data_IF_476643519874
#
_entry.id   IF_476643519874
#
_cell.length_a   1.000
_cell.length_b   1.000
_cell.length_c   1.000
_cell.angle_alpha   90.00
_cell.angle_beta   90.00
_cell.angle_gamma   90.00
#
_symmetry.space_group_name_H-M   'P 1'
#
loop_
_entity.id
_entity.type
_entity.pdbx_description
1 polymer ?
#
# COMPACT_ATOMS: atom_id res chain seq x y z
N UNK A 1 9.18 -6.40 28.05
CA UNK A 1 9.32 -6.86 26.51
C UNK A 1 8.42 -8.17 26.26
N UNK A 2 8.06 -8.89 27.48
CA UNK A 2 7.34 -10.52 27.30
C UNK A 2 5.76 -9.78 26.46
N UNK A 3 5.59 -8.66 26.95
CA UNK A 3 3.83 -8.41 26.65
C UNK A 3 4.29 -7.70 24.74
N UNK A 4 4.84 -7.63 24.00
CA UNK A 4 5.31 -7.69 22.59
C UNK A 4 5.80 -8.35 21.93
N UNK A 5 5.74 -10.07 22.19
CA UNK A 5 6.12 -10.80 21.22
C UNK A 5 5.95 -10.88 19.66
N UNK A 6 4.90 -9.91 19.50
CA UNK A 6 4.82 -9.83 17.78
C UNK A 6 6.05 -9.11 17.06
N UNK A 7 6.17 -7.83 18.11
CA UNK A 7 7.81 -7.26 17.58
C UNK A 7 8.69 -8.12 18.12
N UNK A 8 8.96 -8.43 19.25
CA UNK A 8 10.31 -8.50 19.79
C UNK A 8 10.96 -10.15 19.10
N UNK A 9 9.95 -10.70 18.97
CA UNK A 9 10.10 -12.39 18.16
C UNK A 9 10.30 -12.29 16.29
N UNK A 10 9.85 -11.11 16.17
CA UNK A 10 10.19 -11.03 14.69
C UNK A 10 10.85 -9.80 14.23
N UNK A 11 11.86 -9.68 15.40
CA UNK A 11 13.11 -8.29 15.07
C UNK A 11 13.98 -9.14 13.87
N UNK A 12 14.15 -8.01 12.97
CA UNK A 12 15.31 -8.79 12.46
C UNK A 12 16.77 -8.43 12.57
N UNK A 13 17.00 -7.70 13.80
CA UNK A 13 18.14 -7.29 14.02
C UNK A 13 18.15 -7.78 15.76
N UNK A 14 19.37 -8.63 15.96
CA UNK A 14 19.31 -8.68 17.61
C UNK A 14 19.49 -7.61 18.57
N UNK A 15 18.29 -6.88 18.94
CA UNK A 15 18.48 -5.80 19.80
C UNK A 15 18.75 -6.15 21.44
N UNK A 16 19.53 -5.40 22.39
CA UNK A 16 19.94 -5.65 23.56
C UNK A 16 18.37 -5.11 24.67
N UNK A 17 18.67 -4.97 25.60
CA UNK A 17 17.45 -4.61 26.76
C UNK A 17 17.06 -3.37 26.66
N UNK A 18 17.96 -2.88 26.62
CA UNK A 18 18.07 -1.12 26.47
C UNK A 18 17.01 -0.76 24.99
N UNK A 19 17.23 -1.45 23.92
CA UNK A 19 16.82 -1.22 22.74
C UNK A 19 15.17 -1.68 23.02
N UNK A 20 14.91 -2.52 23.87
CA UNK A 20 13.45 -3.05 23.95
C UNK A 20 12.95 -2.33 25.06
N UNK A 21 13.59 -1.48 25.45
CA UNK A 21 12.45 -0.24 27.01
C UNK A 21 12.70 0.98 25.79
N UNK A 22 13.53 1.20 25.14
CA UNK A 22 13.09 2.48 24.15
C UNK A 22 12.63 2.10 22.93
N UNK A 23 11.92 1.09 22.58
CA UNK A 23 11.24 0.61 21.82
C UNK A 23 9.63 0.77 22.42
N UNK A 24 9.56 0.62 23.56
CA UNK A 24 8.54 0.32 24.62
C UNK A 24 8.08 1.50 25.04
N UNK A 25 8.97 2.35 25.68
CA UNK A 25 8.85 3.88 26.06
C UNK A 25 8.28 4.85 24.90
N UNK A 26 8.51 4.14 23.83
CA UNK A 26 8.21 5.00 22.44
C UNK A 26 6.80 4.67 22.17
N UNK A 27 6.19 3.17 22.06
CA UNK A 27 5.12 2.73 22.06
C UNK A 27 3.95 3.20 23.01
N UNK A 28 4.71 3.26 24.42
CA UNK A 28 3.89 3.86 24.99
C UNK A 28 3.37 5.62 24.81
N UNK A 29 4.25 6.36 24.60
CA UNK A 29 3.85 7.61 24.02
C UNK A 29 3.16 7.81 23.18
N UNK A 30 3.18 6.95 21.79
CA UNK A 30 2.33 6.52 20.74
C UNK A 30 0.85 6.25 21.51
N UNK A 31 0.77 5.96 22.06
CA UNK A 31 -0.73 5.24 22.99
C UNK A 31 -1.28 6.41 23.33
N UNK A 32 -0.70 7.60 23.91
CA UNK A 32 -1.65 8.56 24.92
C UNK A 32 -1.93 9.22 23.90
N UNK A 33 -1.08 9.56 22.47
CA UNK A 33 -1.55 10.58 21.63
C UNK A 33 -0.73 11.52 21.42
N UNK A 34 0.02 12.04 22.59
CA UNK A 34 0.51 13.25 23.40
C UNK A 34 1.78 13.76 22.99
N UNK A 35 2.57 14.14 22.68
CA UNK A 35 3.84 14.62 22.63
C UNK A 35 4.82 13.90 21.36
N UNK A 36 3.81 12.81 20.28
CA UNK A 36 4.54 11.96 19.53
C UNK A 36 5.43 12.45 18.39
N UNK A 37 6.17 13.50 18.42
CA UNK A 37 7.30 13.66 17.63
C UNK A 37 8.69 13.27 18.72
N UNK A 38 8.32 13.17 20.33
CA UNK A 38 9.11 12.40 20.83
C UNK A 38 9.77 10.81 20.68
N UNK A 39 8.61 10.55 20.15
CA UNK A 39 8.36 8.74 19.92
C UNK A 39 8.05 8.82 18.96
N UNK A 40 8.22 9.38 17.70
CA UNK A 40 7.62 8.94 16.25
C UNK A 40 8.01 10.10 15.54
N UNK A 41 9.25 9.48 14.43
CA UNK A 41 9.58 10.47 12.88
C UNK A 41 7.88 10.92 12.40
N UNK A 42 7.41 12.07 12.79
CA UNK A 42 5.75 12.43 12.44
C UNK A 42 6.05 12.45 10.32
N UNK A 43 7.14 13.26 10.45
CA UNK A 43 7.40 13.19 9.01
C UNK A 43 7.47 12.12 7.99
N UNK A 44 8.36 11.25 8.39
CA UNK A 44 8.39 10.17 7.42
C UNK A 44 7.26 9.16 7.55
N UNK A 45 6.30 9.24 8.37
CA UNK A 45 5.25 8.37 9.11
C UNK A 45 3.91 8.98 8.20
N UNK A 46 3.84 9.81 7.66
CA UNK A 46 3.37 10.58 7.34
C UNK A 46 3.10 10.74 6.05
N UNK A 47 4.67 10.74 5.35
CA UNK A 47 4.61 10.31 3.68
C UNK A 47 4.42 8.90 3.93
N UNK A 48 4.84 8.12 4.41
CA UNK A 48 4.62 7.02 4.56
C UNK A 48 2.90 6.25 4.42
N UNK A 49 2.04 7.35 5.47
CA UNK A 49 0.67 7.09 5.10
C UNK A 49 0.12 7.26 3.89
N UNK A 50 0.62 8.87 3.08
CA UNK A 50 0.23 9.17 1.71
C UNK A 50 0.58 8.18 0.51
N UNK A 51 1.54 7.46 0.77
CA UNK A 51 1.18 6.79 -0.47
C UNK A 51 0.75 5.38 0.05
N UNK A 52 0.92 4.86 1.65
CA UNK A 52 0.71 3.41 1.91
C UNK A 52 -1.32 3.66 1.22
N UNK A 53 -1.96 4.99 1.27
CA UNK A 53 -3.71 5.12 1.35
C UNK A 53 -3.59 5.45 -0.39
N UNK A 54 -2.22 5.80 -1.05
CA UNK A 54 -2.60 6.05 -2.60
C UNK A 54 -2.67 4.63 -3.45
N UNK A 55 -1.69 4.22 -3.10
CA UNK A 55 -1.55 2.91 -3.69
C UNK A 55 -2.28 1.28 -2.85
N UNK A 56 -3.38 2.07 -2.28
CA UNK A 56 -4.63 0.90 -1.62
C UNK A 56 -4.26 -0.20 -1.13
N UNK A 57 -3.05 -0.26 0.05
CA UNK A 57 -2.17 -1.37 0.59
C UNK A 57 -3.03 -1.37 1.64
N UNK A 58 -4.21 -2.73 1.50
CA UNK A 58 -4.55 -2.87 2.53
C UNK A 58 -3.69 -4.45 3.27
N UNK A 59 -2.92 -4.78 2.66
CA UNK A 59 -2.18 -5.86 2.94
C UNK A 59 -1.07 -5.58 3.92
N UNK A 60 -1.53 -4.10 4.73
CA UNK A 60 0.00 -3.33 5.22
C UNK A 60 -0.59 -3.23 6.46
N UNK A 61 0.09 -1.74 7.04
CA UNK A 61 -0.71 -1.43 8.69
C UNK A 61 -1.86 -0.83 8.39
N UNK A 62 -2.85 -0.82 7.04
CA UNK A 62 -3.71 0.06 7.52
C UNK A 62 -5.07 -1.12 7.04
N UNK A 63 -4.82 -2.58 6.67
CA UNK A 63 -5.62 -3.01 6.71
C UNK A 63 -5.90 -3.98 7.39
N UNK A 64 -6.59 -5.28 7.49
CA UNK A 64 -7.43 -5.92 8.56
C UNK A 64 -5.91 -6.68 9.58
N UNK A 65 -5.37 -7.19 8.67
CA UNK A 65 -3.90 -7.78 9.18
C UNK A 65 -2.55 -7.32 9.76
N UNK A 66 -2.46 -5.95 9.30
CA UNK A 66 -1.45 -5.09 9.50
C UNK A 66 -0.03 -5.96 9.40
N UNK A 67 0.48 -6.34 8.25
CA UNK A 67 1.55 -6.91 8.13
C UNK A 67 2.22 -5.93 7.03
N UNK A 68 3.22 -6.32 6.28
CA UNK A 68 3.63 -5.57 5.33
C UNK A 68 4.70 -4.27 5.91
N UNK A 69 5.54 -4.28 6.84
CA UNK A 69 5.97 -3.31 7.14
C UNK A 69 7.21 -3.55 8.26
N UNK A 70 8.14 -2.50 8.20
CA UNK A 70 9.07 -2.48 9.51
C UNK A 70 8.81 -1.49 10.98
N UNK A 71 9.05 -1.27 11.80
CA UNK A 71 9.46 -0.35 12.68
C UNK A 71 10.59 -0.24 13.21
N UNK A 72 11.20 1.05 12.45
CA UNK A 72 12.69 1.60 12.34
C UNK A 72 12.71 2.15 13.91
N UNK A 73 13.52 1.79 14.93
CA UNK A 73 13.77 2.74 16.42
C UNK A 73 15.19 3.23 15.79
N UNK A 74 15.46 4.57 15.73
CA UNK A 74 16.59 5.70 16.31
C UNK A 74 16.51 6.39 17.46
N UNK A 75 17.09 5.96 18.63
CA UNK A 75 17.35 6.89 20.09
C UNK A 75 16.06 7.27 20.63
N UNK A 76 14.97 6.64 20.60
CA UNK A 76 13.71 6.43 20.89
C UNK A 76 13.12 6.99 20.21
N UNK A 77 13.26 7.57 18.85
CA UNK A 77 11.77 7.60 17.84
C UNK A 77 11.80 6.60 16.85
N UNK A 78 10.09 6.45 16.70
CA UNK A 78 9.98 5.58 15.44
C UNK A 78 9.75 6.11 14.35
N UNK A 79 9.95 5.16 13.70
CA UNK A 79 10.02 5.49 11.68
C UNK A 79 9.52 3.81 11.25
N UNK A 80 9.21 4.16 10.12
CA UNK A 80 7.98 2.90 9.44
C UNK A 80 8.80 2.92 7.88
N UNK A 81 8.79 1.77 7.47
CA UNK A 81 9.60 1.38 6.58
C UNK A 81 8.30 0.13 5.97
N UNK A 82 8.61 0.52 4.78
CA UNK A 82 7.31 0.17 3.56
C UNK A 82 7.95 -1.56 2.97
N UNK A 83 7.27 -2.78 2.48
CA UNK A 83 7.65 -3.99 2.71
C UNK A 83 6.79 -4.53 2.24
N UNK A 84 6.94 -5.04 0.94
CA UNK A 84 5.99 -5.88 0.15
C UNK A 84 4.75 -5.33 -0.48
N UNK A 85 4.64 -4.53 -1.69
CA UNK A 85 3.54 -4.00 -1.93
C UNK A 85 2.91 -4.63 -3.43
N UNK A 86 2.99 -6.12 -3.50
CA UNK A 86 2.82 -6.67 -4.42
C UNK A 86 1.23 -6.70 -4.69
N UNK A 87 0.47 -6.75 -3.26
CA UNK A 87 -0.72 -7.15 -2.82
C UNK A 87 -1.63 -5.35 -2.83
N UNK A 88 -0.62 -4.46 -3.74
CA UNK A 88 -1.18 -2.68 -3.46
C UNK A 88 -2.29 -2.43 -4.42
N UNK A 89 -2.79 -1.73 -4.62
CA UNK A 89 -3.57 -1.30 -5.60
C UNK A 89 -4.73 -2.08 -5.93
N UNK A 90 -5.66 -1.92 -4.24
CA UNK A 90 -6.88 -2.72 -4.23
C UNK A 90 -7.15 -4.31 -4.38
N UNK A 91 -5.39 -4.70 -5.02
CA UNK A 91 -5.56 -6.30 -5.73
C UNK A 91 -5.77 -7.38 -3.93
N UNK A 92 -5.25 -6.95 -3.11
CA UNK A 92 -5.44 -7.67 -1.46
C UNK A 92 -6.45 -8.28 -1.84
N UNK A 93 -6.95 -9.27 -1.74
CA UNK A 93 -8.33 -10.08 -1.74
C UNK A 93 -8.03 -11.81 0.10
N UNK A 94 -6.55 -11.71 -0.42
CA UNK A 94 -6.30 -12.56 1.00
C UNK A 94 -6.92 -12.26 2.30
N UNK A 95 -7.98 -13.19 3.17
CA UNK A 95 -8.01 -12.85 4.42
C UNK A 95 -8.82 -11.80 4.77
N UNK A 96 -9.90 -11.53 3.20
CA UNK A 96 -11.24 -11.23 3.40
C UNK A 96 -12.25 -11.89 3.21
N UNK A 97 -13.27 -11.98 4.08
CA UNK A 97 -14.54 -12.51 3.80
C UNK A 97 -15.26 -12.01 2.29
N UNK A 98 -15.22 -10.77 2.14
CA UNK A 98 -15.91 -10.20 1.16
C UNK A 98 -15.34 -9.20 0.99
N UNK A 99 -14.04 -9.58 -0.30
CA UNK A 99 -13.24 -8.73 -0.68
C UNK A 99 -13.67 -7.53 -1.44
N UNK A 100 -13.34 -5.78 -1.62
CA UNK A 100 -13.89 -4.73 -2.63
C UNK A 100 -13.92 -5.33 -4.17
N UNK A 101 -14.43 -5.15 -5.43
CA UNK A 101 -13.84 -5.88 -6.19
C UNK A 101 -14.54 -4.60 -7.16
N UNK A 102 -15.45 -3.99 -6.97
CA UNK A 102 -15.50 -2.66 -7.87
C UNK A 102 -14.35 -1.34 -7.98
N UNK A 103 -13.73 -1.58 -9.19
CA UNK A 103 -12.95 -0.51 -9.29
C UNK A 103 -13.74 1.23 -9.24
N UNK A 104 -15.28 1.14 -9.39
CA UNK A 104 -15.40 2.89 -8.72
C UNK A 104 -15.30 2.68 -7.02
N UNK A 105 -15.23 1.92 -6.08
CA UNK A 105 -15.20 1.78 -4.97
C UNK A 105 -13.80 2.18 -4.45
N UNK A 106 -13.15 1.03 -5.00
CA UNK A 106 -11.26 1.37 -4.95
C UNK A 106 -10.72 2.67 -5.12
N UNK A 107 -10.77 3.06 -6.20
CA UNK A 107 -9.93 4.21 -6.68
C UNK A 107 -10.72 5.44 -5.98
N UNK A 108 -11.87 5.42 -5.97
CA UNK A 108 -12.29 6.41 -5.17
C UNK A 108 -12.11 6.24 -3.52
N UNK A 109 -11.35 5.75 -2.88
CA UNK A 109 -11.51 4.87 -1.40
C UNK A 109 -10.59 6.29 -0.74
N UNK A 110 -12.09 6.14 0.42
CA UNK A 110 -11.21 7.90 0.49
C UNK A 110 -10.03 8.08 1.12
N UNK A 111 -9.16 9.08 1.30
CA UNK A 111 -8.25 9.53 1.83
C UNK A 111 -7.68 10.01 3.17
N UNK A 112 -9.02 10.10 4.23
CA UNK A 112 -8.87 10.36 5.32
C UNK A 112 -10.09 9.16 6.39
N UNK A 113 -10.38 8.12 5.77
CA UNK A 113 -10.81 7.35 6.35
C UNK A 113 -10.56 6.09 5.72
N UNK A 114 -9.07 5.46 5.58
CA UNK A 114 -8.33 4.63 4.22
C UNK A 114 -8.41 2.85 5.05
N UNK A 115 -9.59 3.29 5.86
CA UNK A 115 -10.38 1.84 6.22
C UNK A 115 -11.30 1.80 6.91
N UNK A 116 -12.52 1.00 7.34
CA UNK A 116 -13.15 1.01 8.49
C UNK A 116 -13.12 1.94 9.95
N UNK A 117 -13.42 2.23 10.69
CA UNK A 117 -13.36 2.83 12.34
C UNK A 117 -12.90 1.76 12.92
N UNK A 118 -13.22 0.41 12.62
CA UNK A 118 -12.98 -0.37 13.64
C UNK A 118 -11.74 -1.38 14.02
N UNK A 119 -10.76 -1.07 12.28
CA UNK A 119 -9.39 -1.11 11.69
C UNK A 119 -8.79 0.05 12.51
N UNK A 120 -9.38 1.31 11.75
CA UNK A 120 -8.23 2.27 12.71
C UNK A 120 -8.47 2.74 13.68
N UNK A 121 -9.32 2.49 14.35
CA UNK A 121 -8.87 2.34 16.31
C UNK A 121 -7.94 1.46 16.84
N UNK A 122 -7.69 0.09 15.77
CA UNK A 122 -6.93 -0.63 16.85
C UNK A 122 -5.56 -0.39 15.63
N UNK A 123 -5.23 0.86 15.40
CA UNK A 123 -4.02 1.53 14.03
C UNK A 123 -3.69 2.82 15.05
N UNK A 124 -2.79 2.78 15.92
CA UNK A 124 -2.67 3.74 16.87
C UNK A 124 -1.71 4.85 16.06
N UNK A 125 -0.64 4.63 15.11
CA UNK A 125 0.38 4.92 14.93
C UNK A 125 -0.56 5.92 13.45
N UNK A 126 -1.46 5.75 12.69
CA UNK A 126 -2.00 6.90 11.86
C UNK A 126 -3.28 7.03 12.66
N UNK A 127 -3.76 6.44 13.55
CA UNK A 127 -5.14 7.39 14.43
C UNK A 127 -4.84 8.11 15.25
N UNK A 128 -3.84 8.26 16.21
CA UNK A 128 -3.14 8.97 17.21
C UNK A 128 -2.54 10.37 16.00
N UNK A 129 -2.22 10.03 15.11
CA UNK A 129 -1.48 11.09 14.40
C UNK A 129 -2.35 12.17 13.63
N UNK A 130 -3.45 11.62 13.39
CA UNK A 130 -4.77 12.21 12.58
C UNK A 130 -5.41 13.24 13.69
N UNK A 131 -5.65 13.08 14.48
CA UNK A 131 -6.28 13.54 15.86
C UNK A 131 -5.45 14.60 15.94
N UNK A 132 -4.47 15.66 15.19
CA UNK A 132 -3.90 16.46 15.55
C UNK A 132 -3.86 17.63 13.81
N UNK A 133 -4.77 18.81 14.29
CA UNK A 133 -4.98 19.48 12.46
C UNK A 133 -3.59 19.60 12.23
N UNK A 134 -2.66 20.08 12.70
CA UNK A 134 -1.52 20.11 12.14
C UNK A 134 -0.79 19.01 11.31
N UNK A 135 -0.65 17.93 11.91
CA UNK A 135 -0.30 16.55 11.32
C UNK A 135 -1.57 16.28 10.34
N UNK A 136 -2.50 16.50 10.67
CA UNK A 136 -3.05 16.26 9.24
C UNK A 136 -3.26 17.05 8.05
N UNK A 137 -3.11 18.54 8.29
CA UNK A 137 -2.65 19.65 7.25
C UNK A 137 -1.63 18.99 6.29
N UNK A 138 -0.28 18.45 7.07
CA UNK A 138 0.79 17.88 6.87
C UNK A 138 0.43 16.71 5.76
N UNK A 139 0.16 15.90 6.21
CA UNK A 139 -0.54 14.54 5.46
C UNK A 139 -1.07 15.18 3.86
N UNK A 140 -2.11 15.83 4.05
CA UNK A 140 -2.81 16.47 2.82
C UNK A 140 -2.21 17.05 1.46
N UNK A 141 -1.04 18.28 2.40
CA UNK A 141 0.12 18.40 1.70
C UNK A 141 1.11 17.40 1.38
N UNK A 142 1.32 16.71 1.40
CA UNK A 142 1.64 15.73 0.97
C UNK A 142 1.08 14.68 -0.18
N UNK A 143 -0.18 14.20 -0.16
CA UNK A 143 -1.13 14.11 -0.73
C UNK A 143 -0.78 14.98 -2.13
N UNK A 144 -0.96 16.46 -2.09
CA UNK A 144 -0.88 17.56 -2.96
C UNK A 144 0.56 17.70 -3.58
N UNK A 145 1.44 16.91 -2.83
CA UNK A 145 2.67 16.84 -3.49
C UNK A 145 3.11 15.77 -4.20
N UNK A 146 2.61 15.01 -3.90
CA UNK A 146 2.43 13.68 -4.54
C UNK A 146 1.81 13.75 -5.99
N UNK A 147 1.00 14.10 -5.97
CA UNK A 147 0.48 14.51 -6.44
C UNK A 147 0.79 15.33 -8.02
N UNK A 148 1.31 16.55 -7.26
CA UNK A 148 1.78 17.89 -8.43
C UNK A 148 2.91 17.41 -9.11
N UNK A 149 4.08 16.47 -8.02
CA UNK A 149 5.42 16.51 -8.47
C UNK A 149 5.92 15.32 -9.00
N UNK A 150 4.91 14.40 -9.11
CA UNK A 150 4.98 12.97 -9.65
C UNK A 150 3.71 12.78 -10.45
N UNK A 151 2.54 12.91 -10.14
CA UNK A 151 1.55 12.59 -11.18
C UNK A 151 1.18 13.41 -12.90
N UNK A 152 0.71 14.74 -11.95
CA UNK A 152 0.63 15.64 -13.11
C UNK A 152 1.38 16.16 -13.60
N UNK A 153 3.02 16.08 -13.45
CA UNK A 153 4.20 16.44 -13.72
C UNK A 153 4.15 15.51 -15.25
N UNK A 154 3.43 14.21 -15.31
CA UNK A 154 3.87 12.79 -16.20
C UNK A 154 5.12 12.11 -15.77
N UNK A 155 5.58 12.47 -14.63
CA UNK A 155 6.93 11.33 -14.43
C UNK A 155 6.48 9.81 -14.04
N UNK A 156 5.18 10.01 -13.07
CA UNK A 156 4.54 8.72 -13.54
C UNK A 156 4.76 7.80 -14.57
N UNK A 157 4.14 8.44 -15.22
CA UNK A 157 3.96 7.40 -16.63
C UNK A 157 5.47 7.36 -17.68
N UNK A 158 6.11 8.06 -17.43
CA UNK A 158 7.79 8.41 -17.35
C UNK A 158 8.45 6.97 -16.85
N UNK A 159 7.98 7.17 -15.38
CA UNK A 159 8.83 5.94 -15.03
C UNK A 159 8.03 4.53 -15.06
N UNK A 160 6.96 4.58 -15.52
CA UNK A 160 6.02 3.22 -15.44
C UNK A 160 7.00 2.21 -16.78
N UNK A 161 6.71 3.62 -18.10
CA UNK A 161 6.72 2.91 -19.58
C UNK A 161 8.22 2.79 -19.58
N UNK A 162 9.10 3.34 -18.84
CA UNK A 162 10.78 3.03 -18.49
C UNK A 162 10.77 1.85 -17.93
N UNK A 163 10.27 2.02 -16.93
CA UNK A 163 10.75 0.30 -16.01
C UNK A 163 10.33 -0.75 -16.63
N UNK A 164 8.89 -0.81 -17.75
CA UNK A 164 8.14 -1.86 -18.75
C UNK A 164 9.46 -1.90 -19.64
N UNK A 165 9.97 -1.06 -20.37
CA UNK A 165 10.56 -1.43 -21.16
C UNK A 165 12.06 -2.25 -20.78
N UNK A 166 12.38 -2.01 -19.54
CA UNK A 166 13.70 -2.60 -18.96
C UNK A 166 13.40 -3.52 -18.85
N UNK A 167 12.52 -3.99 -18.09
CA UNK A 167 12.02 -5.73 -17.82
C UNK A 167 11.44 -6.67 -18.93
N UNK A 168 10.56 -5.79 -20.10
CA UNK A 168 10.03 -6.79 -20.82
C UNK A 168 10.28 -8.04 -21.82
N UNK A 169 11.60 -7.33 -22.22
CA UNK A 169 12.68 -8.66 -23.01
C UNK A 169 12.86 -9.64 -22.18
N UNK A 170 12.80 -9.66 -20.89
CA UNK A 170 13.38 -10.59 -19.60
C UNK A 170 11.52 -11.43 -19.38
N UNK A 171 10.87 -10.72 -19.30
CA UNK A 171 9.49 -10.94 -18.76
C UNK A 171 8.69 -11.97 -20.29
N UNK A 172 9.01 -11.76 -21.50
CA UNK A 172 8.89 -12.48 -22.61
C UNK A 172 9.99 -13.93 -22.59
N UNK A 173 11.19 -13.82 -22.11
CA UNK A 173 12.14 -14.72 -22.39
C UNK A 173 12.05 -15.78 -21.27
N UNK A 174 11.47 -15.52 -20.07
CA UNK A 174 11.10 -16.01 -19.12
C UNK A 174 11.11 -17.30 -19.36
N UNK A 175 10.86 -18.66 -19.26
CA UNK A 175 10.14 -19.79 -18.92
C UNK A 175 9.36 -20.04 -17.53
N UNK A 176 9.87 -19.47 -16.55
CA UNK A 176 9.24 -19.60 -15.12
C UNK A 176 8.11 -18.20 -14.96
N UNK A 177 8.11 -17.39 -15.93
CA UNK A 177 6.72 -16.45 -15.54
C UNK A 177 5.53 -16.67 -15.24
N UNK A 178 5.43 -16.07 -14.12
CA UNK A 178 3.87 -16.27 -13.77
C UNK A 178 3.05 -15.98 -14.86
N UNK A 179 2.82 -14.79 -15.51
CA UNK A 179 1.94 -14.27 -16.62
C UNK A 179 2.23 -14.70 -17.63
N UNK A 180 1.46 -14.22 -18.66
CA UNK A 180 2.04 -14.21 -20.28
C UNK A 180 2.90 -12.85 -20.38
N UNK A 181 3.28 -12.62 -21.76
CA UNK A 181 3.94 -11.40 -22.01
C UNK A 181 2.50 -10.51 -22.84
N UNK A 182 1.40 -11.15 -22.94
CA UNK A 182 0.42 -10.49 -23.39
C UNK A 182 -0.31 -9.61 -22.08
N UNK A 183 -0.49 -10.58 -20.93
CA UNK A 183 -1.21 -10.23 -19.38
C UNK A 183 -0.01 -9.40 -19.02
N UNK A 184 1.24 -9.51 -18.60
CA UNK A 184 1.82 -8.29 -18.82
C UNK A 184 2.14 -7.07 -19.32
N UNK A 185 2.00 -6.84 -20.54
CA UNK A 185 1.56 -5.28 -21.18
C UNK A 185 0.55 -5.07 -20.97
N UNK A 186 -0.55 -5.71 -21.12
CA UNK A 186 -2.19 -5.71 -20.31
C UNK A 186 -1.80 -4.79 -18.99
N UNK A 187 -1.50 -5.24 -17.74
CA UNK A 187 -1.03 -5.27 -16.61
C UNK A 187 -0.59 -4.16 -16.54
N UNK A 188 0.19 -3.61 -16.99
CA UNK A 188 1.07 -2.24 -17.36
C UNK A 188 0.07 -1.08 -17.48
N UNK A 189 -0.66 -1.20 -18.72
CA UNK A 189 -1.83 -0.31 -19.27
C UNK A 189 -2.97 -0.43 -18.30
N UNK A 190 -3.21 -1.13 -17.72
CA UNK A 190 -4.22 -1.64 -16.43
C UNK A 190 -3.59 -0.54 -15.29
N UNK A 191 -2.19 -0.55 -14.57
CA UNK A 191 -1.70 -0.27 -13.69
C UNK A 191 -1.47 1.43 -14.03
N UNK A 192 -1.11 2.29 -15.21
CA UNK A 192 -0.83 3.12 -15.53
C UNK A 192 -2.57 3.74 -15.23
N UNK A 193 -4.02 3.17 -15.70
CA UNK A 193 -5.23 4.02 -15.46
C UNK A 193 -5.75 3.96 -14.23
N UNK A 194 -5.17 2.56 -13.42
CA UNK A 194 -5.37 2.93 -12.08
C UNK A 194 -4.50 3.79 -11.40
N UNK A 195 -3.51 4.11 -11.44
CA UNK A 195 -2.74 4.96 -10.50
C UNK A 195 -3.18 6.69 -11.17
N UNK A 196 -3.52 6.97 -12.56
CA UNK A 196 -3.95 7.85 -13.31
C UNK A 196 -5.28 8.44 -12.67
N UNK A 197 -6.52 7.10 -12.74
CA UNK A 197 -7.61 7.89 -11.77
C UNK A 197 -7.78 7.96 -10.38
N UNK A 198 -6.85 7.09 -10.00
CA UNK A 198 -6.71 7.42 -8.51
C UNK A 198 -5.84 8.43 -8.03
N UNK A 199 -4.82 8.94 -8.80
CA UNK A 199 -4.59 10.57 -8.73
C UNK A 199 -5.82 11.64 -8.97
N UNK A 200 -6.34 11.27 -9.98
CA UNK A 200 -7.71 12.14 -10.19
C UNK A 200 -8.85 12.35 -8.64
N UNK A 201 -9.03 11.01 -8.74
CA UNK A 201 -9.80 10.90 -7.66
C UNK A 201 -9.31 11.49 -6.44
N UNK A 202 -8.34 11.68 -5.67
CA UNK A 202 -7.42 11.83 -5.04
C UNK A 202 -7.51 13.69 -5.35
N UNK A 203 -7.05 13.90 -6.21
CA UNK A 203 -7.24 15.82 -6.29
C UNK A 203 -8.63 16.10 -6.07
N UNK A 204 -9.66 15.51 -6.71
CA UNK A 204 -11.05 15.55 -6.37
C UNK A 204 -11.32 15.90 -4.75
N UNK A 205 -10.39 14.92 -4.05
CA UNK A 205 -10.74 14.57 -2.97
C UNK A 205 -10.32 15.86 -1.83
N UNK A 206 -9.32 16.60 -2.37
CA UNK A 206 -8.59 17.57 -1.80
C UNK A 206 -9.16 19.03 -1.88
N UNK A 207 -9.39 19.02 -3.21
CA UNK A 207 -10.19 20.22 -3.71
C UNK A 207 -11.85 20.11 -2.94
N UNK A 208 -12.49 19.19 -2.47
CA UNK A 208 -13.51 18.99 -1.92
C UNK A 208 -14.82 18.54 -2.85
N UNK A 209 -14.61 18.25 -4.27
CA UNK A 209 -15.45 17.94 -5.35
C UNK A 209 -16.01 16.48 -5.07
N UNK A 210 -14.75 15.95 -4.31
CA UNK A 210 -15.19 14.18 -3.63
C UNK A 210 -15.74 14.05 -2.34
N UNK A 211 -16.47 13.45 -1.54
CA UNK A 211 -16.12 13.30 -0.60
C UNK A 211 -14.94 12.75 -0.15
N UNK A 212 -13.48 12.73 1.09
CA UNK A 212 -12.81 12.62 1.21
C UNK A 212 -13.20 11.64 2.46
N UNK A 213 -14.46 11.00 2.98
CA UNK A 213 -14.38 10.29 4.00
C UNK A 213 -15.41 9.09 3.45
N UNK A 214 -15.41 7.89 4.30
CA UNK A 214 -16.49 6.71 3.71
C UNK A 214 -17.81 7.59 3.99
N UNK A 215 -18.02 8.22 5.06
CA UNK A 215 -19.26 8.60 5.70
C UNK A 215 -19.91 9.52 4.10
N UNK A 216 -18.82 10.92 3.81
CA UNK A 216 -18.92 11.23 3.11
C UNK A 216 -19.49 10.87 1.45
N UNK A 217 -18.79 9.74 1.28
CA UNK A 217 -19.19 8.98 0.05
C UNK A 217 -20.37 8.26 0.19
N UNK A 218 -20.66 7.70 0.81
CA UNK A 218 -22.21 7.18 1.32
C UNK A 218 -22.76 7.90 1.03
N UNK A 219 -23.16 9.61 1.55
CA UNK A 219 -23.72 10.60 1.71
C UNK A 219 -24.31 11.41 -0.36
N UNK A 220 -22.82 11.38 -0.44
CA UNK A 220 -22.86 11.79 -1.91
C UNK A 220 -22.13 10.90 -2.90
N UNK A 221 -22.74 9.17 -3.19
CA UNK A 221 -21.95 8.52 -3.95
C UNK A 221 -22.27 8.52 -5.62
N UNK A 222 -22.91 9.67 -6.18
CA UNK A 222 -22.45 10.22 -7.47
C UNK A 222 -21.43 10.89 -7.30
N UNK A 223 -20.24 11.72 -6.53
CA UNK A 223 -19.31 12.52 -6.58
C UNK A 223 -18.19 11.49 -6.29
N UNK A 224 -17.95 10.77 -7.82
CA UNK A 224 -16.69 9.77 -7.94
C UNK A 224 -16.21 10.03 -9.71
N UNK A 225 -14.67 9.81 -9.50
CA UNK A 225 -14.63 9.32 -11.14
C UNK A 225 -15.06 7.98 -11.32
N UNK A 226 -15.37 8.34 -12.76
CA UNK A 226 -15.86 6.45 -13.33
C UNK A 226 -14.84 5.76 -13.70
N UNK A 227 -14.84 4.73 -12.68
CA UNK A 227 -13.59 3.77 -13.37
C UNK A 227 -14.15 2.41 -13.82
N UNK A 228 -15.27 2.43 -14.10
CA UNK A 228 -15.72 1.18 -14.61
C UNK A 228 -15.76 0.31 -15.81
N UNK A 229 -14.48 1.02 -16.64
CA UNK A 229 -13.79 0.91 -17.43
C UNK A 229 -12.55 -0.50 -16.67
N UNK A 230 -12.17 0.00 -15.69
CA UNK A 230 -10.63 -0.91 -15.20
C UNK A 230 -11.38 -1.89 -14.60
N UNK A 231 -10.11 -3.10 -15.28
CA UNK A 231 -10.21 -4.35 -14.83
C UNK A 231 -9.11 -4.51 -13.95
N UNK A 232 -9.35 -4.79 -12.85
CA UNK A 232 -7.92 -4.56 -11.57
C UNK A 232 -8.00 -6.02 -11.92
N UNK A 233 -8.46 -7.48 -12.06
CA UNK A 233 -7.92 -8.21 -12.39
C UNK A 233 -6.83 -8.74 -13.27
N UNK A 234 -6.67 -7.58 -14.14
CA UNK A 234 -5.60 -7.41 -14.99
C UNK A 234 -4.19 -7.72 -14.36
N UNK A 235 -4.38 -6.71 -13.16
CA UNK A 235 -3.18 -6.66 -12.19
C UNK A 235 -2.52 -7.64 -11.33
N UNK A 236 -3.58 -9.09 -11.19
CA UNK A 236 -3.41 -10.31 -10.44
C UNK A 236 -4.61 -11.13 -10.48
N UNK A 237 -3.90 -12.55 -11.25
CA UNK A 237 -4.94 -13.37 -11.11
C UNK A 237 -4.45 -14.53 -10.79
N UNK A 238 -5.44 -15.25 -9.99
CA UNK A 238 -4.67 -16.65 -9.51
C UNK A 238 -4.97 -17.57 -9.83
N UNK A 239 -5.43 -17.37 -11.48
CA UNK A 239 -5.46 -17.94 -12.11
C UNK A 239 -4.05 -17.96 -13.28
N UNK A 240 -3.30 -17.54 -13.44
CA UNK A 240 -1.72 -16.99 -13.47
C UNK A 240 -1.14 -18.33 -12.76
N UNK A 241 -1.22 -17.94 -11.94
CA UNK A 241 -0.13 -19.01 -10.43
C UNK A 241 -0.77 -20.33 -10.66
N UNK A 242 -2.00 -20.77 -11.33
CA UNK A 242 -2.33 -22.17 -11.77
C UNK A 242 -1.64 -22.59 -12.84
N UNK A 243 -2.02 -21.97 -14.24
CA UNK A 243 -1.80 -21.67 -15.16
C UNK A 243 0.00 -22.16 -15.57
N UNK A 244 0.70 -21.24 -14.81
CA UNK A 244 2.12 -20.96 -14.81
C UNK A 244 2.92 -22.76 -14.38
N UNK A 245 2.28 -22.96 -13.38
CA UNK A 245 2.93 -24.20 -12.65
C UNK A 245 3.44 -25.44 -13.66
N UNK A 246 2.68 -25.62 -14.84
CA UNK A 246 3.26 -26.73 -15.69
C UNK A 246 4.71 -25.88 -16.47
N UNK A 247 4.63 -24.91 -17.02
CA UNK A 247 5.42 -24.08 -17.63
C UNK A 247 6.98 -23.95 -16.82
N UNK A 248 6.57 -23.76 -15.25
CA UNK A 248 8.04 -23.99 -14.43
C UNK A 248 7.97 -25.26 -14.06
N UNK A 249 7.39 -26.37 -14.25
CA UNK A 249 7.88 -27.82 -14.08
C UNK A 249 8.61 -27.98 -15.04
N UNK A 250 8.01 -27.65 -16.28
CA UNK A 250 8.95 -27.68 -17.58
C UNK A 250 10.51 -27.27 -17.57
N UNK A 251 10.83 -25.88 -17.13
CA UNK A 251 11.52 -25.37 -17.08
C UNK A 251 12.74 -25.67 -16.22
N UNK A 252 12.06 -26.24 -15.13
CA UNK A 252 13.00 -27.00 -14.12
C UNK A 252 13.46 -28.31 -14.61
N UNK A 253 12.69 -29.49 -15.27
CA UNK A 253 13.03 -30.71 -15.35
C UNK A 253 14.29 -30.55 -16.18
N UNK A 254 14.40 -29.30 -17.83
CA UNK A 254 15.15 -28.84 -18.70
C UNK A 254 16.94 -28.47 -17.65
N UNK A 255 16.74 -27.42 -16.80
CA UNK A 255 17.95 -27.06 -15.95
C UNK A 255 18.22 -28.32 -15.01
N UNK A 256 17.60 -29.98 -14.38
CA UNK A 256 17.65 -30.26 -13.71
C UNK A 256 18.33 -31.73 -13.98
N UNK A 257 18.15 -32.21 -15.39
CA UNK A 257 18.15 -33.54 -16.05
C UNK A 257 17.29 -34.25 -15.51
N UNK A 258 16.06 -34.46 -14.95
CA UNK A 258 15.43 -35.44 -14.41
C UNK A 258 14.36 -35.59 -15.14
N UNK A 259 14.56 -36.38 -16.27
CA UNK A 259 13.22 -37.72 -16.49
C UNK A 259 13.02 -38.22 -15.70
N UNK A 260 11.14 -37.72 -15.34
CA UNK A 260 10.80 -39.03 -15.04
C UNK A 260 11.20 -40.62 -15.55
#
# INVERSE_FOLDING_TARGET
PDSYPGIFENAKFKGSEADQKRVIEALKTLSTGENLEIAVNVDEVLRYFTVQVFVMNWDSYLGHTGHNYFLYEEDGVLSILPWDYNLAFGTYALGMTDPIKDPNILINYPINTPAEGEVMLNRPLYHNLMKHDEYFARYHAYFDKLLSEYFESGRFEATLRQTEKLIAPYVQKDPTAFCSYADHQLAVDTLEQVCLHRAQSIRGQLDGEIPATIRGQQENPDAKVDASGIQLTNLEDFKDLEESKDRQDAALRDITGKST
#
